data_IF_243219204890
#
_entry.id   IF_243219204890
#
_cell.length_a   1.000
_cell.length_b   1.000
_cell.length_c   1.000
_cell.angle_alpha   90.00
_cell.angle_beta   90.00
_cell.angle_gamma   90.00
#
_symmetry.space_group_name_H-M   'P 1'
#
loop_
_entity.id
_entity.type
_entity.pdbx_description
1 polymer ?
#
# COMPACT_ATOMS: atom_id res chain seq x y z
N UNK A 1 9.14 30.65 -4.98
CA UNK A 1 10.44 29.99 -3.43
C UNK A 1 10.18 29.27 -2.79
N UNK A 2 9.45 29.71 -1.68
CA UNK A 2 9.03 28.58 -0.82
C UNK A 2 8.78 27.14 -1.40
N UNK A 3 7.42 27.32 -1.86
CA UNK A 3 6.53 26.53 -2.84
C UNK A 3 7.55 25.75 -3.58
N UNK A 4 8.19 26.09 -3.93
CA UNK A 4 9.35 25.30 -5.42
C UNK A 4 10.07 24.82 -4.10
N UNK A 5 10.66 24.88 -3.24
CA UNK A 5 11.99 24.55 -2.28
C UNK A 5 11.09 23.22 -2.01
N UNK A 6 9.57 23.33 -1.00
CA UNK A 6 8.57 22.37 -0.91
C UNK A 6 8.31 21.14 -1.82
N UNK A 7 8.44 21.64 -2.68
CA UNK A 7 7.73 20.70 -4.00
C UNK A 7 9.20 19.97 -4.43
N UNK A 8 10.59 20.07 -4.48
CA UNK A 8 12.00 19.65 -4.52
C UNK A 8 11.74 18.85 -3.74
N UNK A 9 11.82 19.03 -2.29
CA UNK A 9 11.91 18.04 -0.89
C UNK A 9 10.90 16.79 -0.84
N UNK A 10 9.90 17.09 -1.14
CA UNK A 10 8.87 16.05 -1.44
C UNK A 10 9.11 15.38 -2.80
N UNK A 11 9.62 16.13 -3.80
CA UNK A 11 9.59 15.39 -4.74
C UNK A 11 10.93 14.56 -5.09
N UNK A 12 12.05 14.67 -4.54
CA UNK A 12 12.99 14.35 -3.69
C UNK A 12 12.55 13.02 -2.71
N UNK A 13 12.31 12.77 -2.31
CA UNK A 13 11.85 12.17 -1.18
C UNK A 13 10.81 10.85 -1.53
N UNK A 14 10.17 11.07 -2.66
CA UNK A 14 8.77 10.46 -3.21
C UNK A 14 9.72 9.74 -4.47
N UNK A 15 10.62 10.34 -5.28
CA UNK A 15 11.44 9.91 -6.09
C UNK A 15 12.43 8.80 -5.67
N UNK A 16 13.10 8.86 -4.37
CA UNK A 16 14.18 7.81 -3.67
C UNK A 16 12.92 6.67 -3.23
N UNK A 17 11.83 6.87 -2.98
CA UNK A 17 10.94 5.90 -2.66
C UNK A 17 10.89 4.83 -3.28
N UNK A 18 10.28 5.65 -4.47
CA UNK A 18 9.28 5.23 -5.85
C UNK A 18 10.27 4.73 -6.73
N UNK A 19 11.92 4.20 -6.66
CA UNK A 19 12.72 3.70 -7.59
C UNK A 19 12.72 2.94 -7.66
N UNK A 20 12.97 1.76 -8.53
CA UNK A 20 12.63 0.34 -8.73
C UNK A 20 13.53 0.09 -8.12
N UNK A 21 13.11 -1.28 -7.13
CA UNK A 21 14.43 -2.02 -5.96
C UNK A 21 14.48 -1.22 -5.01
N UNK A 22 13.70 -0.32 -4.79
CA UNK A 22 13.90 0.46 -3.67
C UNK A 22 14.03 0.17 -2.09
N UNK A 23 13.46 -1.44 -2.17
CA UNK A 23 13.03 -2.19 -1.16
C UNK A 23 12.34 -1.03 0.00
N UNK A 24 11.50 -0.74 -0.56
CA UNK A 24 10.05 -0.19 0.14
C UNK A 24 9.41 -1.39 -0.20
N UNK A 25 8.33 -1.29 1.12
CA UNK A 25 7.39 -2.60 1.49
C UNK A 25 6.04 -2.74 0.35
N UNK A 26 5.89 -1.74 0.05
CA UNK A 26 4.98 -1.34 -1.06
C UNK A 26 5.21 -1.62 -2.38
N UNK A 27 6.81 -1.75 -2.65
CA UNK A 27 7.00 -2.79 -4.13
C UNK A 27 7.04 -3.77 -3.50
N UNK A 28 7.56 -4.56 -2.81
CA UNK A 28 7.24 -6.13 -2.48
C UNK A 28 6.04 -6.78 -3.00
N UNK A 29 5.66 -7.61 -3.41
CA UNK A 29 4.44 -8.32 -3.65
C UNK A 29 4.58 -9.74 -3.29
N UNK A 30 5.56 -9.85 -2.87
CA UNK A 30 6.23 -11.39 -2.36
C UNK A 30 4.53 -11.91 -1.09
N UNK A 31 4.47 -13.27 -1.18
CA UNK A 31 2.94 -13.88 -0.84
C UNK A 31 3.84 -13.46 0.82
N UNK A 32 4.68 -13.57 1.31
CA UNK A 32 5.66 -13.08 2.65
C UNK A 32 5.16 -12.03 3.18
N UNK A 33 5.83 -11.09 2.12
CA UNK A 33 5.21 -9.27 2.45
C UNK A 33 3.27 -8.86 2.64
N UNK A 34 2.75 -9.80 1.93
CA UNK A 34 1.93 -9.21 1.58
C UNK A 34 1.13 -10.02 2.93
N UNK A 35 1.55 -11.06 3.02
CA UNK A 35 0.75 -11.35 4.84
C UNK A 35 1.06 -11.30 5.72
N UNK A 36 2.05 -10.68 5.91
CA UNK A 36 2.86 -9.75 7.17
C UNK A 36 2.76 -8.52 7.06
N UNK A 37 2.52 -7.96 6.19
CA UNK A 37 2.16 -6.19 5.84
C UNK A 37 1.28 -5.84 7.17
N UNK A 38 2.13 -4.57 7.46
CA UNK A 38 1.18 -4.16 8.50
C UNK A 38 1.24 -2.40 8.26
N UNK A 39 0.33 -1.32 8.75
CA UNK A 39 0.34 -0.07 8.46
C UNK A 39 1.87 0.37 9.35
N UNK A 40 2.10 -0.15 10.71
CA UNK A 40 3.27 0.18 11.24
C UNK A 40 4.39 -0.16 10.42
N UNK A 41 4.74 -1.17 9.79
CA UNK A 41 6.03 -0.83 8.73
C UNK A 41 5.78 -0.04 7.22
N UNK A 42 4.70 0.18 6.76
CA UNK A 42 4.64 1.58 5.99
C UNK A 42 5.12 3.09 6.81
N UNK A 43 4.55 3.02 8.13
CA UNK A 43 4.48 3.84 8.63
C UNK A 43 6.07 4.33 9.27
N UNK A 44 7.50 3.22 9.44
CA UNK A 44 8.21 3.07 10.15
C UNK A 44 9.25 3.38 8.50
N UNK A 45 8.92 2.86 7.34
CA UNK A 45 10.04 3.03 6.28
C UNK A 45 9.48 4.86 6.04
N UNK A 46 8.46 5.37 6.06
CA UNK A 46 8.09 6.92 6.02
C UNK A 46 8.54 8.08 6.71
N UNK A 47 8.65 6.96 8.15
CA UNK A 47 9.32 8.39 8.92
C UNK A 47 10.98 8.24 8.53
N UNK A 48 11.87 7.39 8.32
CA UNK A 48 13.04 7.58 7.74
C UNK A 48 12.97 7.89 6.24
N UNK A 49 12.58 7.55 5.33
CA UNK A 49 12.74 8.24 4.15
C UNK A 49 11.89 9.47 3.19
N UNK A 50 10.62 9.04 3.79
CA UNK A 50 9.96 10.33 3.45
C UNK A 50 9.18 11.13 4.39
N UNK A 51 9.82 11.32 5.21
CA UNK A 51 9.40 12.30 6.72
C UNK A 51 8.16 13.40 5.78
N UNK A 52 8.59 14.35 5.20
CA UNK A 52 7.83 15.69 5.26
C UNK A 52 6.58 15.13 3.95
N UNK A 53 6.49 14.10 3.44
CA UNK A 53 5.50 13.69 2.50
C UNK A 53 4.52 12.65 3.87
N UNK A 54 4.83 12.35 5.11
CA UNK A 54 4.22 11.76 5.85
C UNK A 54 3.89 13.16 6.75
N UNK A 55 4.29 14.05 7.23
CA UNK A 55 3.50 15.36 7.77
C UNK A 55 2.86 16.42 7.01
N UNK A 56 3.01 16.23 5.87
CA UNK A 56 2.07 16.88 4.85
C UNK A 56 0.62 15.92 4.38
N UNK A 57 0.62 15.26 4.27
CA UNK A 57 -0.30 13.85 4.46
C UNK A 57 -0.68 14.05 5.98
N UNK A 58 -0.59 14.03 7.05
CA UNK A 58 -0.91 13.74 7.91
C UNK A 58 -1.46 15.26 8.52
N UNK A 59 -1.18 16.32 8.55
CA UNK A 59 -1.78 17.33 8.31
C UNK A 59 -3.00 17.66 7.15
N UNK A 60 -3.23 17.05 6.22
CA UNK A 60 -4.69 16.81 5.57
C UNK A 60 -5.42 16.29 5.90
N UNK A 61 -5.20 14.89 6.79
CA UNK A 61 -6.27 14.70 7.92
C UNK A 61 -6.58 14.22 9.08
N UNK A 62 -5.65 15.62 9.52
CA UNK A 62 -5.47 15.74 11.25
C UNK A 62 -5.26 16.75 11.62
N UNK A 63 -5.85 17.48 12.94
CA UNK A 63 -5.10 18.22 13.52
C UNK A 63 -4.51 18.10 14.92
N UNK A 64 -4.13 16.55 14.93
CA UNK A 64 -4.01 16.14 16.29
C UNK A 64 -3.33 15.29 15.98
N UNK A 65 -1.69 14.80 17.16
CA UNK A 65 -0.56 14.08 16.81
C UNK A 65 -0.81 12.29 16.20
N UNK A 66 -0.26 12.24 15.70
CA UNK A 66 -0.60 10.74 15.08
C UNK A 66 -0.53 9.72 16.33
N UNK A 67 -1.65 9.36 16.48
CA UNK A 67 -1.62 7.89 17.36
C UNK A 67 -2.16 6.57 16.69
N UNK A 68 -1.09 5.62 16.78
CA UNK A 68 -0.94 4.25 15.93
C UNK A 68 -2.33 3.65 16.13
N UNK A 69 -2.95 2.75 15.34
CA UNK A 69 -3.94 2.25 15.64
C UNK A 69 -5.21 2.96 15.35
N UNK A 70 -4.99 4.21 15.51
CA UNK A 70 -6.58 5.35 15.24
C UNK A 70 -7.16 5.44 13.91
N UNK A 71 -8.01 5.57 13.72
CA UNK A 71 -8.96 5.40 12.44
C UNK A 71 -7.70 6.86 11.51
N UNK A 72 -7.40 7.67 12.10
CA UNK A 72 -6.74 8.64 11.63
C UNK A 72 -5.11 8.39 10.84
N UNK A 73 -4.86 7.52 11.92
CA UNK A 73 -3.81 6.47 11.00
C UNK A 73 -3.42 5.93 10.27
N UNK A 74 -4.45 4.95 10.09
CA UNK A 74 -5.03 4.10 8.98
C UNK A 74 -5.09 5.17 7.47
N UNK A 75 -6.00 6.17 7.96
CA UNK A 75 -6.83 6.97 6.74
C UNK A 75 -5.21 7.64 5.98
N UNK A 76 -4.31 7.74 6.74
CA UNK A 76 -2.99 8.83 6.59
C UNK A 76 -2.04 7.49 5.54
N UNK A 77 -1.71 6.48 5.99
CA UNK A 77 -1.36 5.26 5.32
C UNK A 77 -1.64 4.44 4.01
N UNK A 78 -3.01 5.02 4.03
CA UNK A 78 -4.13 4.69 3.41
C UNK A 78 -3.38 5.65 1.84
N UNK A 79 -3.85 6.96 2.44
CA UNK A 79 -3.64 7.84 1.54
C UNK A 79 -2.33 8.12 0.88
N UNK A 80 -1.14 7.78 1.83
CA UNK A 80 0.30 7.87 1.24
C UNK A 80 0.04 7.03 -0.03
N UNK A 81 -0.24 5.50 0.65
CA UNK A 81 0.24 4.04 -0.40
C UNK A 81 -0.33 4.77 -1.72
N UNK A 82 -1.78 5.18 -2.35
CA UNK A 82 -2.14 5.39 -3.14
C UNK A 82 -1.63 7.02 -3.56
N UNK A 83 -0.75 8.19 -2.99
CA UNK A 83 0.09 8.82 -3.57
C UNK A 83 1.21 7.83 -4.54
N UNK A 84 1.79 7.00 -3.34
CA UNK A 84 3.09 6.67 -3.87
C UNK A 84 2.46 5.73 -4.86
N UNK A 85 1.12 5.06 -5.01
CA UNK A 85 1.47 3.73 -6.50
C UNK A 85 0.44 5.20 -7.44
N UNK A 86 0.28 6.36 -7.38
CA UNK A 86 0.09 7.46 -8.29
C UNK A 86 1.27 7.88 -9.11
N UNK A 87 2.48 8.06 -8.25
CA UNK A 87 3.72 8.08 -8.52
C UNK A 87 4.44 7.46 -9.56
N UNK A 88 4.39 5.63 -8.81
CA UNK A 88 4.94 4.60 -9.61
C UNK A 88 4.17 3.72 -9.40
N UNK A 89 3.54 2.69 -10.26
CA UNK A 89 3.05 1.92 -10.10
C UNK A 89 3.34 0.37 -9.99
N UNK A 90 4.67 0.50 -9.50
CA UNK A 90 5.63 -0.63 -8.69
C UNK A 90 4.98 -0.56 -7.68
N UNK A 91 4.38 0.57 -6.72
CA UNK A 91 4.19 0.76 -5.29
C UNK A 91 2.75 0.28 -5.22
N UNK A 92 2.34 -0.66 -5.13
CA UNK A 92 1.57 -1.57 -5.70
C UNK A 92 0.64 -2.62 -4.42
N UNK A 93 1.17 -2.84 -3.14
CA UNK A 93 1.19 -3.99 -2.76
C UNK A 93 -0.30 -3.69 -1.86
N UNK A 94 -0.62 -2.12 -1.15
CA UNK A 94 -1.81 -2.38 -1.01
C UNK A 94 -3.13 -1.58 -2.15
N UNK A 95 -2.89 -1.86 -3.37
CA UNK A 95 -3.82 -2.54 -4.68
C UNK A 95 -4.26 -3.97 -4.54
N UNK A 96 -2.87 -4.53 -4.64
CA UNK A 96 -3.04 -6.45 -4.27
C UNK A 96 -3.91 -6.68 -3.04
N UNK A 97 -3.70 -6.31 -1.88
CA UNK A 97 -3.93 -6.19 -0.86
C UNK A 97 -5.41 -6.01 -1.30
N UNK A 98 -5.78 -4.61 -1.20
CA UNK A 98 -7.36 -4.27 -1.32
C UNK A 98 -8.02 -5.31 -2.49
N UNK A 99 -7.37 -5.46 -3.51
CA UNK A 99 -7.81 -6.18 -4.63
C UNK A 99 -8.29 -7.43 -3.87
N UNK A 100 -7.83 -8.39 -3.25
CA UNK A 100 -7.76 -9.81 -2.88
C UNK A 100 -8.98 -9.55 -1.52
N UNK A 101 -9.10 -8.64 -0.69
CA UNK A 101 -10.17 -8.33 0.20
C UNK A 101 -11.64 -8.28 -0.70
N UNK A 102 -11.43 -7.18 -2.01
CA UNK A 102 -12.58 -7.22 -2.83
C UNK A 102 -13.01 -8.82 -3.47
N UNK A 103 -12.31 -9.72 -3.83
CA UNK A 103 -12.27 -10.91 -4.17
C UNK A 103 -13.41 -11.73 -3.41
N UNK A 104 -12.47 -11.65 -2.43
CA UNK A 104 -13.13 -12.98 -1.25
C UNK A 104 -13.98 -12.13 -0.49
N UNK A 105 -14.39 -10.93 -0.59
CA UNK A 105 -15.74 -9.95 0.40
C UNK A 105 -16.52 -10.13 -0.78
N UNK A 106 -16.86 -10.88 -1.92
CA UNK A 106 -18.15 -11.10 -2.98
C UNK A 106 -18.20 -10.41 -4.06
N UNK A 107 -17.09 -9.20 -4.20
CA UNK A 107 -17.68 -8.09 -5.43
C UNK A 107 -17.49 -9.05 -6.56
N UNK A 108 -18.32 -7.93 -7.52
CA UNK A 108 -18.01 -9.58 -9.03
C UNK A 108 -16.77 -8.88 -9.34
N UNK A 109 -16.52 -9.31 -10.64
CA UNK A 109 -14.57 -8.69 -11.17
C UNK A 109 -15.21 -7.70 -11.92
N UNK A 110 -16.74 -7.01 -12.70
CA UNK A 110 -16.70 -6.33 -12.92
C UNK A 110 -16.79 -4.46 -11.91
N UNK A 111 -16.97 -5.01 -10.97
CA UNK A 111 -16.78 -4.14 -9.22
C UNK A 111 -15.27 -4.00 -9.42
N UNK A 112 -14.36 -4.81 -8.94
CA UNK A 112 -13.46 -5.27 -9.06
C UNK A 112 -12.46 -4.33 -10.00
N UNK A 113 -12.53 -4.21 -11.37
CA UNK A 113 -12.40 -3.47 -12.71
C UNK A 113 -12.58 -2.55 -12.61
N UNK A 114 -13.87 -1.63 -11.88
CA UNK A 114 -14.14 0.20 -11.57
C UNK A 114 -13.63 0.53 -10.61
N UNK A 115 -13.36 -0.32 -9.26
CA UNK A 115 -12.47 0.13 -8.71
C UNK A 115 -10.96 0.01 -8.99
N UNK A 116 -10.15 -0.48 -9.91
CA UNK A 116 -9.70 -0.75 -10.50
C UNK A 116 -8.61 0.37 -11.02
N UNK A 117 -9.81 0.82 -12.18
CA UNK A 117 -9.69 1.83 -12.83
C UNK A 117 -9.70 3.81 -11.80
N UNK A 118 -10.16 3.70 -10.44
CA UNK A 118 -10.13 4.38 -9.69
C UNK A 118 -8.56 4.15 -8.99
N UNK A 119 -8.12 3.17 -9.41
CA UNK A 119 -6.69 2.93 -8.98
C UNK A 119 -6.22 2.73 -7.30
N UNK A 120 -7.25 1.98 -6.53
CA UNK A 120 -7.99 1.34 -5.42
C UNK A 120 -7.65 -0.22 -5.62
N UNK A 121 -7.14 -0.82 -6.64
CA UNK A 121 -7.60 -1.83 -6.78
C UNK A 121 -6.15 -2.08 -8.36
N UNK A 122 -6.02 -3.76 -8.22
CA UNK A 122 -5.39 -4.18 -9.62
C UNK A 122 -6.07 -4.45 -10.09
N UNK A 123 -6.16 -4.63 -11.47
CA UNK A 123 -6.75 -5.45 -12.12
C UNK A 123 -7.30 -7.10 -12.23
N UNK A 124 -8.51 -7.12 -11.77
CA UNK A 124 -9.41 -8.41 -11.55
C UNK A 124 -8.38 -9.90 -12.18
N UNK A 125 -8.26 -9.55 -13.38
CA UNK A 125 -6.81 -10.73 -14.09
C UNK A 125 -5.57 -11.09 -13.43
N UNK A 126 -5.32 -9.21 -13.04
CA UNK A 126 -3.73 -9.73 -12.75
C UNK A 126 -4.04 -9.79 -11.19
N UNK A 127 -5.15 -9.60 -10.19
CA UNK A 127 -4.88 -10.37 -8.72
C UNK A 127 -5.39 -11.81 -8.74
N UNK A 128 -5.87 -12.34 -9.91
CA UNK A 128 -6.13 -13.98 -10.60
C UNK A 128 -4.58 -14.79 -10.60
N UNK A 129 -4.16 -13.94 -11.25
CA UNK A 129 -2.59 -14.72 -11.89
C UNK A 129 -2.02 -14.31 -10.51
N UNK A 130 -2.04 -13.74 -9.45
CA UNK A 130 -0.93 -13.29 -8.67
C UNK A 130 -1.75 -13.93 -7.42
N UNK A 131 -2.31 -14.69 -6.60
CA UNK A 131 -3.43 -16.07 -6.10
C UNK A 131 -2.82 -17.39 -6.75
N UNK A 132 -3.12 -16.91 -8.05
CA UNK A 132 -2.36 -18.59 -8.49
C UNK A 132 -0.52 -18.67 -8.13
N UNK A 133 -0.09 -17.97 -8.47
CA UNK A 133 1.05 -17.87 -8.19
C UNK A 133 1.54 -17.95 -6.70
N UNK A 134 0.72 -18.16 -5.86
CA UNK A 134 0.63 -18.28 -4.15
C UNK A 134 0.05 -19.82 -3.76
N UNK A 135 -0.47 -20.51 -4.60
CA UNK A 135 -1.26 -21.60 -4.57
C UNK A 135 -1.16 -22.65 -3.41
N UNK A 136 0.54 -22.96 -3.46
CA UNK A 136 1.24 -23.88 -2.34
C UNK A 136 1.21 -22.87 -1.41
N UNK A 137 1.92 -22.02 -1.50
CA UNK A 137 1.64 -21.01 -0.09
C UNK A 137 0.63 -20.98 0.85
N UNK A 138 -0.39 -20.55 0.14
CA UNK A 138 -2.23 -20.15 1.06
C UNK A 138 -2.45 -21.93 1.61
N UNK A 139 -1.95 -22.95 0.92
CA UNK A 139 -2.21 -23.96 1.41
C UNK A 139 -1.94 -24.43 2.55
N UNK A 140 -0.60 -24.12 2.59
CA UNK A 140 0.92 -24.14 3.52
C UNK A 140 -0.09 -23.32 4.79
N UNK A 141 -0.21 -22.35 4.51
CA UNK A 141 -0.62 -20.97 5.77
C UNK A 141 -2.11 -21.72 6.08
N UNK A 142 -2.95 -22.25 5.18
CA UNK A 142 -4.28 -22.88 5.83
C UNK A 142 -4.03 -23.81 6.52
N UNK A 143 -3.06 -24.79 6.79
CA UNK A 143 -2.79 -25.92 7.19
C UNK A 143 -2.42 -25.52 8.87
N UNK A 144 -1.81 -24.57 8.66
CA UNK A 144 -1.22 -24.18 10.23
C UNK A 144 -2.62 -23.36 11.14
N UNK A 145 -4.06 -22.98 10.43
CA UNK A 145 -5.22 -22.64 10.69
C UNK A 145 -6.05 -23.84 11.43
N UNK A 146 -5.64 -24.89 10.70
CA UNK A 146 -6.59 -26.09 11.71
C UNK A 146 -6.01 -26.72 12.12
N UNK A 147 -4.58 -26.49 12.72
CA UNK A 147 -4.17 -27.28 13.72
C UNK A 147 -3.70 -26.37 14.88
N UNK A 148 -4.41 -25.23 15.13
CA UNK A 148 -4.60 -24.25 16.09
C UNK A 148 -5.78 -24.46 16.87
#
# INVERSE_FOLDING_TARGET
>A
MLIDGSLTILGGECRNLCKRNSGSVLQDKSSTNALEFTWDSLYAELQIRAPNVLKTVSAMVTDIPIHVNEKPFQHIMYSVSQILHGRSQEMSLVQYLSGFVLLHGGCTLKDIERIAKLGASVHPVTLRRKLDSWDAVLDAELLKYKEE
#
